data_IF_357290711353
#
_entry.id   IF_357290711353
#
_cell.length_a   1.000
_cell.length_b   1.000
_cell.length_c   1.000
_cell.angle_alpha   90.00
_cell.angle_beta   90.00
_cell.angle_gamma   90.00
#
_symmetry.space_group_name_H-M   'P 1'
#
loop_
_entity.id
_entity.type
_entity.pdbx_description
1 polymer ?
#
# COMPACT_ATOMS: atom_id res chain seq x y z
N UNK A 1 -29.18 2.97 38.07
CA UNK A 1 -27.86 2.04 37.69
C UNK A 1 -28.74 0.67 37.31
N UNK A 2 -29.35 0.32 36.03
CA UNK A 2 -29.83 -0.59 35.43
C UNK A 2 -28.48 -1.30 35.08
N UNK A 3 -27.93 -1.79 35.57
CA UNK A 3 -26.21 -2.58 35.40
C UNK A 3 -26.46 -3.06 33.86
N UNK A 4 -24.71 -2.90 33.08
CA UNK A 4 -24.49 -3.03 31.69
C UNK A 4 -24.52 -4.93 31.82
N UNK A 5 -24.74 -5.67 33.15
CA UNK A 5 -25.06 -7.22 33.18
C UNK A 5 -26.21 -7.54 32.76
N UNK A 6 -27.61 -6.82 32.59
CA UNK A 6 -28.28 -7.36 32.28
C UNK A 6 -28.96 -6.70 30.29
N UNK A 7 -27.88 -5.87 30.48
CA UNK A 7 -27.99 -5.64 28.37
C UNK A 7 -27.01 -6.81 27.89
N UNK A 8 -25.85 -7.48 28.48
CA UNK A 8 -25.45 -8.32 28.08
C UNK A 8 -25.82 -9.61 28.26
N UNK A 9 -26.53 -9.88 29.30
CA UNK A 9 -27.78 -10.88 29.54
C UNK A 9 -28.72 -10.61 28.28
N UNK A 10 -29.71 -9.84 28.03
CA UNK A 10 -30.45 -9.28 27.56
C UNK A 10 -29.86 -9.66 25.42
N UNK A 11 -28.61 -9.26 25.49
CA UNK A 11 -27.87 -9.79 24.38
C UNK A 11 -27.69 -11.28 23.96
N UNK A 12 -27.52 -11.95 24.82
CA UNK A 12 -27.21 -12.94 24.80
C UNK A 12 -25.84 -13.68 24.17
N UNK A 13 -25.49 -14.79 24.52
CA UNK A 13 -23.87 -15.20 24.14
C UNK A 13 -24.10 -15.13 22.46
N UNK A 14 -22.87 -15.25 22.22
CA UNK A 14 -22.41 -15.17 20.50
C UNK A 14 -23.18 -16.48 20.03
N UNK A 15 -23.77 -16.03 19.13
CA UNK A 15 -24.80 -17.30 18.47
C UNK A 15 -23.80 -17.41 16.99
N UNK A 16 -24.26 -18.56 16.82
CA UNK A 16 -23.49 -19.23 15.90
C UNK A 16 -23.41 -18.34 14.26
N UNK A 17 -24.46 -17.64 14.10
CA UNK A 17 -25.03 -16.88 13.09
C UNK A 17 -23.59 -15.51 12.76
N UNK A 18 -23.41 -15.04 14.52
CA UNK A 18 -22.41 -13.80 14.55
C UNK A 18 -21.33 -14.80 14.25
N UNK A 19 -20.73 -15.64 14.61
CA UNK A 19 -19.69 -16.16 14.39
C UNK A 19 -19.13 -16.80 12.95
N UNK A 20 -20.46 -17.32 12.31
CA UNK A 20 -20.51 -17.46 10.72
C UNK A 20 -20.02 -16.10 10.46
N UNK A 21 -20.63 -15.56 10.37
CA UNK A 21 -20.85 -13.47 9.70
C UNK A 21 -19.23 -13.07 9.98
N UNK A 22 -18.25 -13.07 10.96
CA UNK A 22 -17.57 -12.50 11.34
C UNK A 22 -16.04 -13.30 10.93
N UNK A 23 -15.95 -15.04 10.96
CA UNK A 23 -15.48 -15.60 9.92
C UNK A 23 -15.85 -15.11 8.22
N UNK A 24 -17.09 -15.36 8.04
CA UNK A 24 -17.41 -14.73 6.52
C UNK A 24 -16.60 -13.59 6.07
N UNK A 25 -16.24 -12.66 7.25
CA UNK A 25 -15.57 -11.22 6.70
C UNK A 25 -14.42 -11.34 7.21
N UNK A 26 -13.72 -12.05 7.34
CA UNK A 26 -12.18 -12.48 6.98
C UNK A 26 -11.48 -12.79 5.43
N UNK A 27 -12.23 -12.82 4.83
CA UNK A 27 -12.05 -13.52 3.29
C UNK A 27 -12.26 -11.97 2.57
N UNK A 28 -13.02 -11.12 3.03
CA UNK A 28 -12.80 -10.01 2.10
C UNK A 28 -11.37 -9.15 2.55
N UNK A 29 -11.14 -9.10 4.01
CA UNK A 29 -9.76 -9.15 4.61
C UNK A 29 -8.77 -9.17 3.94
N UNK A 30 -8.84 -10.42 3.55
CA UNK A 30 -7.44 -11.02 3.17
C UNK A 30 -7.10 -10.44 1.94
N UNK A 31 -8.41 -10.20 0.82
CA UNK A 31 -8.55 -9.84 -0.25
C UNK A 31 -7.84 -8.27 -0.57
N UNK A 32 -8.39 -8.07 0.89
CA UNK A 32 -8.27 -5.97 0.67
C UNK A 32 -6.21 -6.11 1.15
N UNK A 33 -5.96 -6.83 1.67
CA UNK A 33 -4.32 -7.24 2.05
C UNK A 33 -3.60 -7.22 0.59
N UNK A 34 -4.22 -8.72 -0.05
CA UNK A 34 -4.04 -8.75 -0.95
C UNK A 34 -3.87 -7.67 -2.34
N UNK A 35 -5.21 -6.82 -2.60
CA UNK A 35 -4.58 -6.33 -3.12
C UNK A 35 -4.03 -4.69 -2.91
N UNK A 36 -4.05 -4.64 -1.63
CA UNK A 36 -2.80 -3.21 -1.35
C UNK A 36 -1.68 -3.67 -1.69
N UNK A 37 -1.11 -4.49 -1.84
CA UNK A 37 0.58 -5.17 -1.91
C UNK A 37 0.56 -5.95 -2.87
N UNK A 38 0.07 -5.86 -3.92
CA UNK A 38 -0.21 -6.79 -4.90
C UNK A 38 0.75 -6.13 -5.93
N UNK A 39 0.52 -5.19 -5.89
CA UNK A 39 1.71 -4.16 -6.65
C UNK A 39 3.12 -4.11 -6.65
N UNK A 40 3.66 -4.13 -5.23
CA UNK A 40 5.12 -4.42 -5.12
C UNK A 40 5.26 -5.53 -5.55
N UNK A 41 4.78 -7.25 -5.36
CA UNK A 41 5.72 -8.12 -5.81
C UNK A 41 5.63 -8.50 -7.42
N UNK A 42 4.94 -7.65 -8.10
CA UNK A 42 4.19 -7.70 -9.65
C UNK A 42 5.26 -7.04 -10.12
N UNK A 43 5.46 -5.40 -9.51
CA UNK A 43 6.39 -4.73 -10.23
C UNK A 43 8.15 -5.32 -9.58
N UNK A 44 8.67 -5.98 -9.76
CA UNK A 44 10.06 -6.78 -9.30
C UNK A 44 10.71 -6.17 -10.11
N UNK A 45 11.99 -5.61 -9.66
CA UNK A 45 13.00 -5.35 -10.59
C UNK A 45 13.61 -6.78 -11.08
N UNK A 46 13.64 -6.18 -12.42
CA UNK A 46 14.39 -7.35 -13.64
C UNK A 46 15.51 -6.63 -14.18
N UNK A 47 17.25 -7.05 -14.17
CA UNK A 47 17.81 -7.01 -15.16
C UNK A 47 17.69 -6.89 -16.64
N UNK A 48 17.97 -6.14 -17.45
CA UNK A 48 17.38 -5.37 -18.69
C UNK A 48 18.03 -4.99 -19.76
N UNK A 49 18.08 -5.09 -21.26
CA UNK A 49 19.25 -4.44 -22.12
C UNK A 49 18.14 -4.19 -23.28
N UNK A 50 18.79 -2.92 -23.95
CA UNK A 50 17.86 -2.94 -25.32
C UNK A 50 18.12 -4.22 -26.34
N UNK A 51 17.02 -4.55 -26.86
CA UNK A 51 17.11 -5.45 -28.02
C UNK A 51 17.74 -4.80 -28.84
N UNK A 52 19.04 -5.73 -29.41
CA UNK A 52 19.72 -5.34 -30.28
C UNK A 52 20.22 -6.46 -31.40
N UNK A 53 19.32 -6.81 -31.73
CA UNK A 53 18.98 -8.26 -32.58
C UNK A 53 19.03 -7.58 -34.31
N UNK A 54 19.19 -6.44 -34.14
CA UNK A 54 19.75 -5.59 -35.15
C UNK A 54 21.50 -6.18 -35.72
N UNK A 55 22.37 -6.53 -34.94
CA UNK A 55 23.82 -7.09 -34.85
C UNK A 55 23.64 -8.27 -35.99
N UNK A 56 22.53 -9.19 -35.91
CA UNK A 56 22.84 -10.63 -36.04
C UNK A 56 22.50 -10.88 -37.44
N UNK A 57 21.57 -9.75 -38.44
CA UNK A 57 21.16 -9.45 -39.51
C UNK A 57 22.84 -9.39 -39.93
N UNK A 58 23.54 -8.75 -39.54
CA UNK A 58 25.46 -8.62 -40.09
C UNK A 58 26.34 -9.60 -39.76
N UNK A 59 25.99 -10.23 -38.60
CA UNK A 59 26.91 -11.26 -38.30
C UNK A 59 26.19 -12.22 -37.58
N UNK A 60 25.55 -13.41 -38.18
CA UNK A 60 24.61 -14.07 -37.38
C UNK A 60 25.18 -15.33 -36.72
N UNK A 61 26.09 -15.38 -37.04
CA UNK A 61 27.33 -16.57 -36.02
C UNK A 61 27.88 -15.65 -34.69
N UNK A 62 27.23 -14.23 -34.21
CA UNK A 62 27.92 -13.92 -32.87
C UNK A 62 27.23 -14.58 -31.81
N UNK A 63 28.08 -14.56 -30.99
CA UNK A 63 27.69 -15.21 -29.10
C UNK A 63 27.09 -13.47 -28.89
N UNK A 64 26.42 -14.22 -27.83
CA UNK A 64 25.22 -13.01 -27.01
C UNK A 64 26.60 -12.21 -26.13
N UNK A 65 27.39 -12.57 -25.71
CA UNK A 65 28.49 -11.45 -25.48
C UNK A 65 29.39 -10.81 -25.90
N UNK A 66 29.79 -11.20 -27.10
CA UNK A 66 29.83 -10.57 -28.03
C UNK A 66 28.86 -9.74 -29.21
N UNK A 67 27.80 -9.91 -28.89
CA UNK A 67 26.73 -9.38 -29.44
C UNK A 67 26.78 -8.02 -28.26
N UNK A 68 26.47 -8.16 -27.19
CA UNK A 68 26.30 -7.26 -25.91
C UNK A 68 27.47 -6.20 -26.22
N UNK A 69 28.65 -6.77 -25.96
CA UNK A 69 29.91 -6.00 -25.74
C UNK A 69 29.95 -5.05 -27.34
N UNK A 70 29.81 -5.51 -28.56
CA UNK A 70 29.29 -4.57 -29.68
C UNK A 70 28.42 -3.34 -29.47
N UNK A 71 27.36 -3.84 -28.92
CA UNK A 71 26.12 -2.72 -28.88
C UNK A 71 25.49 -2.24 -28.24
N UNK A 72 25.89 -2.53 -26.85
CA UNK A 72 25.93 -1.96 -25.97
C UNK A 72 26.94 -0.95 -24.98
N UNK A 73 26.82 0.35 -24.71
CA UNK A 73 27.86 1.10 -23.93
C UNK A 73 28.27 0.91 -22.44
N UNK A 74 29.39 0.63 -22.01
CA UNK A 74 29.62 0.03 -20.97
C UNK A 74 29.64 1.50 -19.51
N UNK A 75 28.41 1.77 -18.62
CA UNK A 75 29.44 2.78 -17.74
C UNK A 75 30.63 2.92 -16.73
N UNK A 76 30.28 3.99 -16.21
CA UNK A 76 31.60 3.95 -15.30
C UNK A 76 32.16 2.76 -14.42
N UNK A 77 31.45 2.38 -14.17
CA UNK A 77 31.50 0.48 -13.40
C UNK A 77 31.52 -0.63 -13.97
N UNK A 78 31.92 -0.20 -15.29
CA UNK A 78 32.29 -1.28 -16.06
C UNK A 78 30.65 -2.30 -16.50
N UNK A 79 29.85 -2.57 -16.50
CA UNK A 79 28.54 -2.93 -16.31
C UNK A 79 27.90 -2.23 -17.32
N UNK A 80 27.14 -3.06 -18.20
CA UNK A 80 26.58 -2.42 -19.24
C UNK A 80 25.60 -1.19 -18.54
N UNK A 81 25.40 -0.29 -19.67
CA UNK A 81 24.41 0.35 -19.36
C UNK A 81 22.60 0.15 -19.85
N UNK A 82 21.86 -0.11 -19.36
CA UNK A 82 20.59 -0.53 -19.28
C UNK A 82 19.56 0.20 -19.67
N UNK A 83 19.88 1.40 -20.50
CA UNK A 83 18.69 2.32 -21.11
C UNK A 83 19.25 2.89 -22.54
N UNK A 84 20.54 2.18 -22.84
CA UNK A 84 21.01 3.12 -23.85
C UNK A 84 21.60 2.02 -24.68
N UNK A 85 21.69 2.30 -25.63
CA UNK A 85 22.44 1.31 -26.99
C UNK A 85 23.20 2.43 -27.76
N UNK A 86 24.62 1.44 -28.73
CA UNK A 86 25.19 1.98 -30.15
C UNK A 86 23.70 1.90 -30.92
N UNK A 87 24.00 3.19 -31.74
CA UNK A 87 22.79 3.75 -32.75
C UNK A 87 22.98 2.80 -33.66
N UNK A 88 22.47 1.76 -34.64
CA UNK A 88 22.67 1.03 -35.70
C UNK A 88 23.22 1.75 -37.10
N UNK A 89 24.49 1.26 -37.63
CA UNK A 89 24.94 1.49 -38.56
C UNK A 89 25.08 0.42 -39.86
N UNK A 90 25.23 0.93 -40.82
CA UNK A 90 24.94 0.03 -42.44
C UNK A 90 26.21 -0.30 -42.46
N UNK A 91 27.03 -0.76 -41.73
CA UNK A 91 28.43 -1.01 -41.71
C UNK A 91 28.58 -2.38 -41.35
N UNK A 92 29.53 -2.95 -42.55
CA UNK A 92 30.56 -4.89 -42.16
C UNK A 92 30.72 -4.78 -41.02
N UNK A 93 30.77 -6.21 -40.18
CA UNK A 93 30.83 -6.43 -39.07
C UNK A 93 32.44 -6.45 -38.88
N UNK A 94 33.72 -6.48 -39.52
CA UNK A 94 34.90 -6.46 -39.88
C UNK A 94 35.25 -4.52 -39.50
N UNK A 95 34.29 -3.96 -39.70
CA UNK A 95 34.45 -2.48 -39.70
C UNK A 95 34.12 -1.92 -38.48
N UNK A 96 32.86 -3.15 -37.95
CA UNK A 96 32.59 -2.65 -36.67
C UNK A 96 33.27 -2.75 -35.36
N UNK A 97 33.91 -3.89 -35.98
CA UNK A 97 34.95 -4.49 -34.38
C UNK A 97 36.29 -3.79 -34.92
N UNK A 98 36.70 -3.42 -36.05
CA UNK A 98 37.66 -2.74 -36.11
C UNK A 98 37.54 -1.32 -35.46
N UNK A 99 37.12 -0.09 -35.73
CA UNK A 99 36.33 1.29 -35.77
C UNK A 99 35.70 1.29 -34.03
N UNK A 100 34.89 0.06 -34.00
CA UNK A 100 33.93 0.56 -32.34
C UNK A 100 32.83 1.68 -33.15
N UNK A 101 31.36 1.59 -32.32
CA UNK A 101 30.75 2.48 -32.60
C UNK A 101 30.76 3.46 -31.00
N UNK A 102 30.31 4.75 -31.71
CA UNK A 102 30.57 6.34 -30.78
C UNK A 102 29.10 7.05 -30.73
N UNK A 103 27.88 6.69 -31.47
CA UNK A 103 26.97 7.45 -31.61
C UNK A 103 25.99 6.33 -30.42
N UNK A 104 25.42 6.88 -29.67
CA UNK A 104 24.35 6.46 -28.77
C UNK A 104 23.01 6.75 -28.94
N UNK A 105 22.33 5.70 -28.71
CA UNK A 105 20.50 6.26 -28.84
C UNK A 105 19.63 5.64 -27.80
N UNK A 106 18.69 5.94 -27.08
CA UNK A 106 17.68 5.18 -26.50
C UNK A 106 17.16 3.39 -27.34
N UNK A 107 17.12 3.06 -26.84
CA UNK A 107 16.26 1.87 -26.90
C UNK A 107 15.17 1.70 -27.97
N UNK A 108 15.24 2.12 -28.98
CA UNK A 108 13.85 1.75 -30.18
C UNK A 108 13.05 0.23 -30.72
N UNK A 109 13.92 -1.08 -30.67
CA UNK A 109 13.63 -2.31 -30.80
C UNK A 109 13.09 -2.78 -29.91
N UNK A 110 12.75 -2.60 -28.40
CA UNK A 110 12.69 -3.23 -27.28
C UNK A 110 13.19 -3.65 -25.96
N UNK A 111 12.96 -4.31 -25.31
CA UNK A 111 13.63 -4.65 -24.20
C UNK A 111 14.12 -6.25 -24.26
N UNK A 112 15.41 -6.80 -23.72
CA UNK A 112 15.35 -8.12 -23.59
C UNK A 112 15.74 -8.49 -21.79
N UNK A 113 14.62 -9.69 -21.19
CA UNK A 113 15.07 -9.82 -19.99
C UNK A 113 15.52 -11.43 -19.89
N UNK A 114 16.49 -11.43 -19.18
CA UNK A 114 16.77 -13.25 -19.04
C UNK A 114 16.01 -14.02 -18.63
N UNK A 115 15.61 -15.07 -19.20
CA UNK A 115 14.83 -15.74 -19.77
C UNK A 115 14.49 -16.70 -18.59
N UNK A 116 15.13 -16.78 -17.11
CA UNK A 116 15.17 -17.66 -16.01
C UNK A 116 14.47 -16.83 -15.10
N UNK A 117 13.76 -15.35 -15.01
CA UNK A 117 12.78 -14.63 -14.16
C UNK A 117 11.39 -15.31 -14.53
N UNK A 118 10.39 -15.45 -13.69
CA UNK A 118 9.29 -15.58 -14.38
C UNK A 118 8.81 -14.11 -14.73
N UNK A 119 7.32 -14.06 -15.93
CA UNK A 119 6.92 -12.84 -16.12
C UNK A 119 6.19 -12.28 -15.03
N UNK A 120 7.02 -10.46 -14.96
CA UNK A 120 6.35 -9.69 -13.91
C UNK A 120 5.50 -8.56 -15.18
N UNK A 121 4.78 -7.85 -14.61
CA UNK A 121 4.05 -6.50 -14.87
C UNK A 121 4.65 -5.69 -15.27
N UNK A 122 6.51 -5.51 -14.50
CA UNK A 122 7.27 -4.74 -15.71
C UNK A 122 7.71 -5.18 -16.63
N UNK A 123 8.02 -6.89 -16.77
CA UNK A 123 8.29 -7.23 -18.10
C UNK A 123 7.59 -7.25 -19.21
N UNK A 124 6.12 -7.39 -18.87
CA UNK A 124 5.07 -7.54 -19.60
C UNK A 124 4.54 -6.74 -20.65
N UNK A 125 4.60 -5.00 -19.41
CA UNK A 125 4.27 -3.76 -19.90
C UNK A 125 5.80 -2.63 -20.76
N UNK A 126 6.68 -3.51 -20.67
CA UNK A 126 8.15 -2.80 -20.83
C UNK A 126 8.31 -1.39 -19.86
N UNK A 127 8.24 -1.52 -19.04
CA UNK A 127 7.63 -0.57 -17.39
C UNK A 127 9.61 0.39 -16.81
N UNK A 128 10.10 0.08 -17.83
CA UNK A 128 11.62 0.13 -17.68
C UNK A 128 11.85 2.04 -18.63
N UNK A 129 13.12 2.30 -18.01
CA UNK A 129 13.48 3.85 -18.34
C UNK A 129 13.01 4.87 -18.46
N UNK A 130 12.34 5.10 -19.66
CA UNK A 130 11.27 6.34 -20.00
C UNK A 130 9.79 5.75 -19.48
N UNK A 131 9.64 4.76 -19.26
CA UNK A 131 8.13 4.39 -18.71
C UNK A 131 8.71 4.04 -17.48
N UNK A 132 9.39 3.87 -16.32
CA UNK A 132 9.75 3.44 -15.25
C UNK A 132 8.65 4.57 -14.19
N UNK A 133 7.97 5.53 -14.54
CA UNK A 133 7.35 6.71 -13.76
C UNK A 133 5.78 5.93 -13.94
N UNK A 134 5.57 5.44 -14.86
CA UNK A 134 4.06 4.67 -14.86
C UNK A 134 3.92 3.91 -13.73
N UNK A 135 4.82 3.18 -13.22
CA UNK A 135 4.86 2.53 -11.81
C UNK A 135 4.13 3.16 -10.65
N UNK A 136 4.78 4.06 -10.28
CA UNK A 136 4.41 4.96 -9.39
C UNK A 136 2.95 6.17 -9.54
N UNK A 137 3.07 6.79 -11.24
CA UNK A 137 1.16 6.73 -11.42
C UNK A 137 0.36 6.00 -11.03
N UNK A 138 0.56 4.55 -11.48
CA UNK A 138 -0.19 3.54 -11.11
C UNK A 138 -0.40 3.03 -9.90
N UNK A 139 0.57 3.45 -8.84
CA UNK A 139 0.31 3.29 -7.27
C UNK A 139 -0.31 4.47 -6.57
N UNK A 140 -0.29 5.64 -7.42
CA UNK A 140 -1.03 7.25 -6.94
C UNK A 140 -2.87 7.33 -7.48
N UNK A 141 -3.07 6.55 -8.70
CA UNK A 141 -4.36 6.26 -9.13
C UNK A 141 -4.96 5.07 -8.35
N UNK A 142 -3.94 4.00 -7.88
CA UNK A 142 -4.95 2.72 -7.33
C UNK A 142 -5.11 3.64 -6.03
N UNK A 143 -4.43 4.59 -5.53
CA UNK A 143 -4.56 5.52 -4.15
C UNK A 143 -5.44 6.57 -4.56
N UNK A 144 -5.85 7.35 -5.00
CA UNK A 144 -6.68 8.13 -5.64
C UNK A 144 -8.18 7.56 -5.70
N UNK A 145 -8.26 6.03 -6.07
CA UNK A 145 -9.04 5.02 -5.83
C UNK A 145 -9.90 4.92 -4.94
N UNK A 146 -8.55 4.61 -4.07
CA UNK A 146 -9.15 4.68 -2.10
C UNK A 146 -9.74 5.97 -1.41
N UNK A 147 -9.38 6.79 -2.03
CA UNK A 147 -9.98 8.29 -1.63
C UNK A 147 -11.65 8.38 -1.92
N UNK A 148 -11.80 8.29 -3.72
CA UNK A 148 -12.65 8.34 -4.67
C UNK A 148 -13.90 7.69 -3.29
N UNK A 149 -13.12 6.33 -3.43
CA UNK A 149 -13.83 5.22 -2.84
C UNK A 149 -14.83 5.52 -1.39
N UNK A 150 -14.02 6.31 -0.37
CA UNK A 150 -14.21 6.22 1.18
C UNK A 150 -15.13 7.88 0.95
N UNK A 151 -15.43 8.34 -0.14
CA UNK A 151 -16.05 9.49 -0.27
C UNK A 151 -17.65 9.28 -1.09
N UNK A 152 -17.45 7.56 -1.96
CA UNK A 152 -18.90 7.56 -2.13
C UNK A 152 -19.37 6.16 -1.51
N UNK A 153 -18.37 5.40 -1.02
CA UNK A 153 -19.27 4.40 -0.43
C UNK A 153 -19.67 4.48 1.22
N UNK A 154 -18.42 5.23 1.85
CA UNK A 154 -19.13 5.80 3.06
C UNK A 154 -20.36 6.34 3.40
N UNK A 155 -20.99 7.67 2.13
CA UNK A 155 -22.48 8.07 2.42
C UNK A 155 -23.38 6.81 1.82
N UNK A 156 -22.98 6.32 1.40
CA UNK A 156 -23.76 5.02 0.40
C UNK A 156 -24.30 3.89 2.10
N UNK A 157 -23.33 3.54 2.62
CA UNK A 157 -23.51 2.42 3.53
C UNK A 157 -24.61 2.90 4.82
N UNK A 158 -24.65 4.38 4.73
CA UNK A 158 -25.40 4.94 5.49
C UNK A 158 -26.32 4.90 4.89
N UNK A 159 -26.92 5.24 3.70
CA UNK A 159 -28.39 4.96 2.62
C UNK A 159 -28.45 3.69 2.82
N UNK A 160 -27.93 2.74 2.24
CA UNK A 160 -28.68 1.55 1.77
C UNK A 160 -28.26 0.59 2.64
N UNK A 161 -27.87 0.22 3.95
CA UNK A 161 -26.96 -0.16 4.80
C UNK A 161 -26.12 -0.75 4.16
N UNK A 162 -25.17 -1.52 5.27
CA UNK A 162 -23.53 -2.04 5.42
C UNK A 162 -23.82 -2.80 4.23
N UNK A 163 -24.76 -4.08 4.87
CA UNK A 163 -24.78 -5.42 3.90
C UNK A 163 -24.65 -5.08 2.56
N UNK A 164 -25.94 -4.22 1.53
CA UNK A 164 -25.97 -4.38 0.41
C UNK A 164 -24.08 -3.67 0.00
N UNK A 165 -23.91 -2.89 0.80
CA UNK A 165 -22.43 -1.70 0.45
C UNK A 165 -21.30 -2.53 0.48
N UNK A 166 -21.41 -3.93 1.37
CA UNK A 166 -19.73 -4.93 1.15
C UNK A 166 -19.89 -6.03 -0.25
N UNK A 167 -21.61 -6.01 -0.12
CA UNK A 167 -21.40 -7.08 -1.76
C UNK A 167 -21.09 -6.42 -2.69
N UNK A 168 -21.34 -5.04 -3.33
CA UNK A 168 -21.14 -4.48 -4.47
C UNK A 168 -19.85 -4.36 -4.06
N UNK A 169 -19.31 -3.78 -2.81
CA UNK A 169 -17.43 -3.70 -3.47
C UNK A 169 -16.72 -4.73 -3.41
N UNK A 170 -17.17 -5.90 -2.75
CA UNK A 170 -16.54 -7.51 -3.15
C UNK A 170 -17.24 -7.71 -4.41
N UNK A 171 -18.02 -7.80 -4.83
CA UNK A 171 -18.43 -8.09 -6.54
C UNK A 171 -17.51 -7.25 -7.48
N UNK A 172 -17.37 -6.07 -7.27
CA UNK A 172 -16.14 -4.97 -7.82
C UNK A 172 -14.89 -5.39 -7.96
N UNK A 173 -14.47 -5.28 -6.52
CA UNK A 173 -12.84 -5.60 -6.43
C UNK A 173 -13.17 -7.09 -7.32
N UNK A 174 -14.01 -8.40 -6.81
CA UNK A 174 -13.64 -9.50 -8.08
C UNK A 174 -13.98 -9.27 -9.63
N UNK A 175 -14.68 -8.55 -10.01
CA UNK A 175 -14.88 -8.13 -11.29
C UNK A 175 -14.31 -7.81 -11.70
N UNK A 176 -13.33 -6.80 -11.44
CA UNK A 176 -12.06 -5.87 -11.83
C UNK A 176 -11.25 -6.05 -11.45
N UNK A 177 -10.73 -7.02 -10.36
CA UNK A 177 -9.39 -7.64 -10.03
C UNK A 177 -9.26 -8.57 -10.92
N UNK A 178 -9.96 -9.36 -11.45
CA UNK A 178 -9.89 -10.68 -12.69
C UNK A 178 -10.02 -10.14 -13.74
N UNK A 179 -10.75 -8.84 -14.26
CA UNK A 179 -10.65 -8.21 -15.74
C UNK A 179 -9.43 -7.67 -15.45
N UNK A 180 -8.18 -7.64 -14.43
CA UNK A 180 -6.71 -6.88 -15.07
C UNK A 180 -6.29 -8.07 -15.58
N UNK A 181 -6.39 -9.04 -15.50
CA UNK A 181 -5.41 -10.43 -15.88
C UNK A 181 -5.29 -10.70 -17.43
N UNK A 182 -6.82 -9.83 -18.06
CA UNK A 182 -7.28 -10.12 -19.56
C UNK A 182 -6.97 -8.32 -20.29
N UNK A 183 -5.92 -7.64 -19.88
CA UNK A 183 -5.66 -6.07 -19.82
C UNK A 183 -4.52 -5.75 -20.71
N UNK A 184 -4.60 -5.35 -22.15
CA UNK A 184 -3.03 -5.67 -23.29
C UNK A 184 -3.17 -4.40 -22.78
N UNK A 185 -3.61 -3.55 -22.26
CA UNK A 185 -2.68 -1.40 -22.34
C UNK A 185 -2.94 -1.32 -21.07
N UNK A 186 -1.74 -0.89 -20.48
CA UNK A 186 -1.40 -0.19 -19.25
C UNK A 186 -2.39 0.43 -18.26
N UNK A 187 -2.62 1.75 -19.54
CA UNK A 187 -3.54 2.66 -19.20
C UNK A 187 -5.10 2.11 -18.87
N UNK A 188 -5.38 1.22 -19.50
CA UNK A 188 -6.59 0.54 -18.76
C UNK A 188 -6.41 -0.40 -17.66
N UNK A 189 -5.28 -0.81 -17.19
CA UNK A 189 -4.88 -1.78 -16.09
C UNK A 189 -5.15 -0.38 -14.93
N UNK A 190 -4.50 0.59 -15.06
CA UNK A 190 -4.57 1.98 -13.94
C UNK A 190 -6.09 2.13 -14.22
N UNK A 191 -6.57 2.53 -14.67
CA UNK A 191 -8.06 2.22 -14.67
C UNK A 191 -8.84 1.35 -14.07
N UNK A 192 -8.68 -0.07 -14.11
CA UNK A 192 -9.15 -0.86 -13.36
C UNK A 192 -8.89 -0.91 -11.79
N UNK A 193 -7.28 -0.68 -11.48
CA UNK A 193 -6.77 -0.23 -9.92
C UNK A 193 -7.56 0.50 -9.59
N UNK A 194 -8.08 1.80 -9.98
CA UNK A 194 -8.62 2.76 -9.57
C UNK A 194 -10.16 2.41 -9.04
N UNK A 195 -10.43 1.61 -9.74
CA UNK A 195 -12.01 0.72 -9.60
C UNK A 195 -12.18 -0.35 -8.12
N UNK A 196 -11.03 -0.54 -8.22
CA UNK A 196 -10.15 -1.87 -7.19
C UNK A 196 -10.13 -0.81 -6.06
N UNK A 197 -9.31 0.23 -6.08
CA UNK A 197 -8.60 0.78 -5.00
C UNK A 197 -10.20 1.37 -4.43
N UNK A 198 -11.31 1.72 -5.23
CA UNK A 198 -12.36 2.50 -4.41
C UNK A 198 -13.04 1.26 -3.64
N UNK A 199 -13.25 -0.29 -4.45
CA UNK A 199 -13.64 -1.20 -3.98
C UNK A 199 -12.94 -1.67 -2.35
N UNK A 200 -11.99 -1.49 -2.60
CA UNK A 200 -11.03 -1.78 -1.21
C UNK A 200 -11.56 -0.77 0.05
N UNK A 201 -11.33 0.59 -0.44
CA UNK A 201 -11.94 1.72 0.46
C UNK A 201 -13.43 1.17 0.93
N UNK A 202 -14.39 0.89 0.14
CA UNK A 202 -15.85 0.35 0.52
C UNK A 202 -15.82 -0.70 1.66
N UNK A 203 -14.98 -2.00 1.39
CA UNK A 203 -14.76 -2.95 2.02
C UNK A 203 -14.21 -2.33 3.42
N UNK A 204 -13.03 -1.64 3.61
CA UNK A 204 -12.21 -1.41 4.72
C UNK A 204 -13.07 -0.12 5.55
N UNK A 205 -14.34 0.88 4.84
CA UNK A 205 -14.78 1.23 5.46
C UNK A 205 -15.99 0.55 6.55
N UNK A 206 -16.92 -0.23 5.92
CA UNK A 206 -17.53 -0.99 6.02
C UNK A 206 -17.63 -1.63 7.21
N UNK A 207 -16.16 -3.04 6.95
CA UNK A 207 -15.72 -3.71 8.23
C UNK A 207 -15.31 -2.81 9.43
N UNK A 208 -14.65 -1.68 9.38
CA UNK A 208 -14.33 -0.46 10.85
C UNK A 208 -15.64 -0.72 10.97
N UNK A 209 -16.80 -0.41 10.22
CA UNK A 209 -17.74 0.59 11.17
C UNK A 209 -18.64 -1.11 11.27
N UNK A 210 -18.96 -1.76 10.85
CA UNK A 210 -19.27 -3.34 11.63
C UNK A 210 -18.46 -3.91 12.75
N UNK A 211 -17.00 -3.48 12.95
CA UNK A 211 -16.49 -3.64 14.69
C UNK A 211 -16.98 -3.12 15.66
N UNK A 212 -17.11 -1.55 15.12
CA UNK A 212 -17.31 -0.76 16.14
C UNK A 212 -19.08 -1.07 16.49
N UNK A 213 -19.97 -1.94 15.97
CA UNK A 213 -21.44 -2.17 16.70
C UNK A 213 -20.77 -3.45 16.94
N UNK A 214 -20.07 -4.49 16.79
CA UNK A 214 -20.38 -5.89 17.62
C UNK A 214 -18.88 -5.54 18.58
N UNK A 215 -19.10 -5.34 20.17
CA UNK A 215 -18.52 -5.58 20.88
C UNK A 215 -17.47 -6.57 20.73
N UNK A 216 -17.79 -7.67 20.21
CA UNK A 216 -17.37 -8.84 20.32
C UNK A 216 -16.31 -9.69 19.49
N UNK A 217 -15.81 -9.04 18.20
CA UNK A 217 -15.15 -9.11 17.15
C UNK A 217 -13.65 -8.79 17.35
N UNK A 218 -13.72 -7.50 18.33
CA UNK A 218 -12.68 -7.26 19.27
C UNK A 218 -12.27 -8.34 19.94
N UNK A 219 -12.96 -9.34 20.84
CA UNK A 219 -12.72 -10.46 21.54
C UNK A 219 -12.29 -11.46 21.12
N UNK A 220 -12.01 -12.13 19.24
CA UNK A 220 -11.45 -13.46 19.15
C UNK A 220 -10.34 -12.40 17.84
N UNK A 221 -10.04 -11.79 18.19
CA UNK A 221 -8.59 -11.49 16.94
C UNK A 221 -7.49 -10.90 17.85
N UNK A 222 -8.11 -9.89 18.71
CA UNK A 222 -7.41 -9.23 19.45
C UNK A 222 -8.03 -9.44 20.93
N UNK A 223 -6.77 -10.48 21.47
CA UNK A 223 -7.11 -10.57 23.09
C UNK A 223 -7.07 -9.04 23.55
N UNK A 224 -7.95 -8.70 24.73
CA UNK A 224 -7.80 -7.73 25.88
C UNK A 224 -7.84 -6.55 25.78
N UNK A 225 -9.04 -5.43 26.58
CA UNK A 225 -9.16 -4.13 26.87
C UNK A 225 -9.75 -3.28 26.20
N UNK A 226 -9.69 -3.18 24.59
CA UNK A 226 -10.08 -1.62 23.91
C UNK A 226 -11.60 -1.47 23.85
N UNK A 227 -12.87 -2.51 24.62
CA UNK A 227 -14.05 -2.36 24.71
C UNK A 227 -14.58 -1.60 25.85
N UNK A 228 -13.53 -1.66 27.21
CA UNK A 228 -14.08 -1.05 28.57
C UNK A 228 -14.56 0.69 28.05
N UNK A 229 -13.61 1.29 27.69
CA UNK A 229 -14.00 2.84 27.28
C UNK A 229 -15.40 3.10 26.62
N UNK A 230 -15.43 2.30 25.18
CA UNK A 230 -16.87 2.49 24.57
C UNK A 230 -17.99 1.75 24.72
N UNK A 231 -18.32 1.65 26.43
CA UNK A 231 -19.44 1.72 26.90
C UNK A 231 -19.95 2.53 27.58
N UNK A 232 -19.56 4.19 27.72
CA UNK A 232 -20.45 5.58 28.40
C UNK A 232 -20.68 6.34 27.75
N UNK A 233 -21.53 6.07 26.47
CA UNK A 233 -22.82 7.47 26.46
C UNK A 233 -24.15 6.07 25.76
N UNK A 234 -25.29 6.19 26.91
CA UNK A 234 -26.68 6.44 25.72
C UNK A 234 -26.83 6.85 24.42
N UNK A 235 -27.04 5.71 23.82
CA UNK A 235 -27.97 6.61 22.37
C UNK A 235 -28.90 7.68 22.77
N UNK A 236 -28.81 8.33 22.80
CA UNK A 236 -29.92 9.77 22.35
C UNK A 236 -30.23 9.61 20.30
N UNK A 237 -30.98 9.40 20.20
CA UNK A 237 -31.99 9.97 18.84
C UNK A 237 -31.18 11.36 18.48
N UNK A 238 -30.63 11.88 17.85
CA UNK A 238 -30.56 13.61 17.65
C UNK A 238 -29.87 13.06 15.72
N UNK A 239 -31.20 13.99 15.51
CA UNK A 239 -31.06 14.27 14.11
C UNK A 239 -29.63 14.08 13.03
N UNK A 240 -29.56 13.70 12.11
CA UNK A 240 -28.68 13.59 11.28
C UNK A 240 -28.02 15.19 11.08
N UNK A 241 -26.55 15.33 11.39
CA UNK A 241 -26.26 16.55 11.65
C UNK A 241 -25.24 16.62 10.19
N UNK A 242 -25.28 17.40 9.14
CA UNK A 242 -24.74 17.78 7.80
C UNK A 242 -23.34 18.01 8.06
N UNK A 243 -22.36 16.93 7.02
CA UNK A 243 -21.29 17.23 6.84
C UNK A 243 -20.25 18.46 7.35
N UNK A 244 -20.65 19.16 6.47
CA UNK A 244 -20.55 21.25 6.70
C UNK A 244 -20.79 21.35 8.08
N UNK A 245 -20.93 20.40 9.18
CA UNK A 245 -21.18 21.75 10.58
C UNK A 245 -20.07 21.22 11.03
N UNK A 246 -19.08 20.39 10.72
CA UNK A 246 -17.82 19.93 11.39
C UNK A 246 -17.01 21.88 10.88
N UNK A 247 -17.39 22.02 9.93
CA UNK A 247 -15.94 23.50 9.27
C UNK A 247 -17.19 24.66 10.17
N UNK A 248 -18.35 24.37 10.46
CA UNK A 248 -18.83 25.48 10.96
C UNK A 248 -18.51 25.83 12.32
N UNK A 249 -18.36 24.70 13.32
CA UNK A 249 -17.90 24.84 14.61
C UNK A 249 -16.44 25.56 15.02
N UNK A 250 -16.03 26.87 15.20
CA UNK A 250 -14.18 26.54 15.49
C UNK A 250 -13.49 25.76 16.27
N UNK A 251 -13.86 24.96 17.60
CA UNK A 251 -13.30 24.07 18.01
C UNK A 251 -13.34 22.91 17.40
N UNK A 252 -14.16 22.30 16.76
CA UNK A 252 -14.20 20.88 15.46
C UNK A 252 -13.52 21.16 14.64
N UNK A 253 -13.19 22.23 13.82
CA UNK A 253 -12.61 22.62 12.90
C UNK A 253 -11.14 22.73 13.13
N UNK A 254 -10.41 23.12 14.43
CA UNK A 254 -9.09 23.14 14.75
C UNK A 254 -9.27 21.24 15.00
N UNK A 255 -10.12 21.02 15.73
CA UNK A 255 -9.29 19.21 15.59
C UNK A 255 -9.52 18.28 14.48
N UNK A 256 -11.01 18.99 13.55
CA UNK A 256 -10.68 17.84 12.18
C UNK A 256 -9.30 18.42 11.85
N UNK A 257 -9.14 19.73 11.06
CA UNK A 257 -7.29 20.18 11.15
C UNK A 257 -6.64 19.54 11.43
N UNK A 258 -6.45 19.17 12.40
CA UNK A 258 -5.18 19.01 13.33
C UNK A 258 -4.99 17.01 13.19
N UNK A 259 -6.38 16.51 13.10
CA UNK A 259 -6.44 15.35 13.03
C UNK A 259 -5.93 14.95 11.36
N UNK A 260 -6.49 15.54 10.61
CA UNK A 260 -6.62 15.55 9.12
C UNK A 260 -4.60 15.47 8.70
N UNK A 261 -4.10 16.39 9.27
CA UNK A 261 -2.39 16.70 9.56
C UNK A 261 -1.53 15.58 9.80
N UNK A 262 -2.54 15.12 10.95
CA UNK A 262 -1.63 13.59 11.07
C UNK A 262 -2.42 12.61 10.87
N UNK A 263 -3.21 12.33 10.27
CA UNK A 263 -3.38 11.33 9.42
C UNK A 263 -2.84 11.21 8.04
N UNK A 264 -2.67 12.76 7.48
CA UNK A 264 -1.38 12.72 6.03
C UNK A 264 -0.36 12.11 6.58
N UNK A 265 -0.08 12.79 7.68
CA UNK A 265 2.14 12.40 7.70
C UNK A 265 2.12 11.37 8.02
N UNK A 266 1.11 10.65 8.98
CA UNK A 266 0.99 9.25 9.22
C UNK A 266 0.79 8.37 8.13
N UNK A 267 0.45 8.84 7.18
CA UNK A 267 -0.14 7.84 5.94
C UNK A 267 1.19 8.08 5.00
N UNK A 268 1.90 9.13 4.86
CA UNK A 268 2.85 9.64 4.25
C UNK A 268 3.99 8.52 4.90
N UNK A 269 4.78 8.49 5.78
CA UNK A 269 5.61 7.71 6.28
C UNK A 269 4.67 5.93 6.13
N UNK A 270 3.97 5.83 6.66
CA UNK A 270 3.72 4.33 6.34
C UNK A 270 3.58 3.57 5.53
N UNK A 271 2.87 4.34 4.31
CA UNK A 271 2.67 4.02 2.36
C UNK A 271 4.38 4.43 2.42
N UNK A 272 5.25 5.19 2.27
CA UNK A 272 6.63 5.56 2.27
C UNK A 272 7.38 4.31 2.29
N UNK A 273 7.23 3.98 3.62
CA UNK A 273 8.25 3.03 3.99
C UNK A 273 7.30 1.71 3.12
N UNK A 274 6.94 1.11 3.17
CA UNK A 274 5.58 0.06 2.68
C UNK A 274 5.76 0.56 0.87
N UNK A 275 6.23 1.29 0.53
CA UNK A 275 6.30 1.11 -0.92
C UNK A 275 7.53 1.22 -1.59
N UNK A 276 8.69 1.40 -0.83
CA UNK A 276 9.98 1.23 -0.60
C UNK A 276 10.84 0.51 -0.71
N UNK A 277 9.79 -0.59 -0.47
CA UNK A 277 10.90 -2.18 0.53
C UNK A 277 11.75 -2.26 -0.66
N UNK A 278 11.56 -2.02 -1.89
CA UNK A 278 13.01 -2.61 -2.93
C UNK A 278 14.15 -1.98 -2.57
N UNK A 279 14.33 -0.84 -1.81
CA UNK A 279 15.29 0.04 -1.86
C UNK A 279 16.09 -0.23 -0.22
N UNK A 280 15.61 -1.23 0.67
CA UNK A 280 16.25 -1.07 2.15
C UNK A 280 17.65 -2.77 1.80
N UNK A 281 17.81 -2.98 0.23
CA UNK A 281 19.01 -3.92 0.62
C UNK A 281 18.60 -5.16 1.27
N UNK A 282 17.37 -5.65 1.34
CA UNK A 282 17.25 -7.10 1.85
C UNK A 282 16.44 -7.37 0.46
N UNK A 283 15.72 -9.28 0.70
CA UNK A 283 14.76 -9.43 -0.15
C UNK A 283 13.43 -8.82 0.06
N UNK A 284 12.76 -8.86 -0.74
CA UNK A 284 11.43 -7.74 -1.04
C UNK A 284 10.03 -8.75 0.30
N UNK A 285 10.65 -10.11 0.18
CA UNK A 285 9.54 -10.92 0.90
C UNK A 285 10.11 -10.87 2.20
N UNK A 286 11.42 -11.01 2.52
CA UNK A 286 11.47 -10.97 4.07
C UNK A 286 11.45 -9.90 4.61
N UNK A 287 11.75 -8.36 4.02
CA UNK A 287 11.33 -7.35 4.45
C UNK A 287 10.07 -7.03 4.59
N UNK A 288 8.75 -7.36 3.69
CA UNK A 288 7.85 -7.60 3.91
C UNK A 288 7.06 -8.22 5.24
N UNK A 289 7.75 -9.33 4.98
CA UNK A 289 7.41 -10.20 6.39
C UNK A 289 7.53 -10.19 8.01
N UNK A 290 9.07 -8.97 7.69
CA UNK A 290 9.13 -8.03 8.68
C UNK A 290 8.71 -6.99 9.54
N UNK A 291 7.92 -6.53 8.39
CA UNK A 291 6.95 -5.13 8.39
C UNK A 291 5.52 -5.90 8.87
N UNK A 292 4.87 -7.21 8.19
CA UNK A 292 3.75 -7.55 8.88
C UNK A 292 4.04 -8.00 10.26
N UNK A 293 4.85 -8.71 10.39
CA UNK A 293 5.11 -9.35 11.91
C UNK A 293 5.30 -8.35 12.89
N UNK A 294 5.78 -7.00 12.62
CA UNK A 294 5.67 -6.03 13.30
C UNK A 294 4.61 -4.66 13.72
N UNK A 295 3.61 -5.37 12.82
CA UNK A 295 2.10 -4.60 13.39
C UNK A 295 1.50 -5.41 13.97
N UNK A 296 1.30 -6.82 14.11
CA UNK A 296 0.79 -7.37 15.28
C UNK A 296 1.32 -6.77 16.58
N UNK A 297 2.36 -6.44 17.11
CA UNK A 297 2.52 -6.19 18.64
C UNK A 297 2.76 -4.79 18.67
N UNK A 298 2.77 -3.91 17.49
CA UNK A 298 2.86 -2.58 17.25
C UNK A 298 1.12 -2.53 17.77
N UNK A 299 0.33 -3.14 17.33
CA UNK A 299 -1.03 -2.65 17.53
C UNK A 299 -1.41 -2.92 18.70
N UNK A 300 -0.85 -4.31 19.56
CA UNK A 300 -1.22 -5.02 21.08
C UNK A 300 -0.41 -3.74 21.76
N UNK A 301 0.40 -3.53 22.01
CA UNK A 301 1.66 -2.15 22.32
C UNK A 301 0.99 -0.82 22.53
N UNK A 302 0.41 -0.39 21.52
CA UNK A 302 -0.40 1.04 21.38
C UNK A 302 -1.62 1.03 22.52
N UNK A 303 -2.34 -0.16 22.65
CA UNK A 303 -3.17 0.10 24.02
C UNK A 303 -2.45 0.13 25.30
N UNK A 304 -1.71 -0.86 25.39
CA UNK A 304 -1.00 -0.26 26.95
C UNK A 304 -0.15 1.01 26.92
N UNK A 305 0.31 1.77 25.83
CA UNK A 305 0.80 2.69 25.95
C UNK A 305 -0.06 4.06 26.23
N UNK A 306 -1.18 3.30 25.42
CA UNK A 306 -2.36 4.80 25.42
C UNK A 306 -3.11 4.95 26.94
N UNK A 307 -3.34 3.65 27.46
CA UNK A 307 -3.37 3.71 28.90
C UNK A 307 -2.87 4.37 29.65
N UNK A 308 -1.44 4.03 29.54
CA UNK A 308 -0.19 4.81 30.67
C UNK A 308 -0.22 5.93 30.39
N UNK A 309 0.30 6.53 29.16
CA UNK A 309 0.56 8.16 28.92
C UNK A 309 -0.26 8.90 28.43
N UNK A 310 -1.40 8.41 27.82
CA UNK A 310 -2.32 9.21 27.66
C UNK A 310 -2.65 9.77 26.15
N UNK A 311 -3.56 9.77 25.35
CA UNK A 311 -3.78 9.90 23.80
C UNK A 311 -2.75 10.76 22.90
N UNK A 312 -2.53 12.24 23.21
CA UNK A 312 -1.72 13.57 22.94
C UNK A 312 -0.31 12.55 22.86
N UNK A 313 0.27 12.55 23.73
CA UNK A 313 1.13 12.34 24.38
C UNK A 313 2.20 11.14 23.43
N UNK A 314 1.42 10.00 23.13
CA UNK A 314 1.83 8.83 22.46
C UNK A 314 1.54 9.11 21.25
N UNK A 315 0.65 10.00 20.90
CA UNK A 315 0.91 10.06 19.05
C UNK A 315 1.97 11.20 18.89
N UNK A 316 2.31 11.85 19.60
CA UNK A 316 3.12 12.54 19.45
C UNK A 316 4.80 12.00 19.91
N UNK A 317 4.60 11.22 20.44
CA UNK A 317 6.38 10.66 20.30
C UNK A 317 6.29 9.78 19.31
N UNK A 318 5.17 9.00 19.27
CA UNK A 318 5.50 7.97 17.87
C UNK A 318 5.64 8.92 16.29
N UNK A 319 4.87 9.56 16.15
CA UNK A 319 5.50 10.47 15.30
C UNK A 319 6.58 10.94 14.34
N UNK A 320 6.82 11.19 16.26
CA UNK A 320 8.45 11.77 15.94
C UNK A 320 9.59 10.87 15.76
N UNK A 321 9.83 9.34 16.76
CA UNK A 321 10.03 8.39 16.76
C UNK A 321 10.39 8.06 15.32
N UNK A 322 9.02 7.67 14.45
CA UNK A 322 9.09 7.37 12.97
C UNK A 322 9.74 8.03 11.95
N UNK A 323 9.97 9.73 12.32
CA UNK A 323 10.27 10.84 11.55
C UNK A 323 11.45 10.49 11.56
N UNK A 324 12.55 10.40 13.01
CA UNK A 324 13.70 10.75 13.36
C UNK A 324 13.91 9.62 13.03
N UNK A 325 13.87 8.04 12.68
CA UNK A 325 14.45 6.92 12.35
C UNK A 325 14.25 7.50 10.74
N UNK A 326 13.06 7.34 10.24
CA UNK A 326 13.57 7.69 8.62
C UNK A 326 14.73 8.56 7.97
N UNK A 327 14.68 9.83 8.76
CA UNK A 327 16.21 10.64 8.82
C UNK A 327 17.68 9.89 9.32
N UNK A 328 17.29 8.94 10.13
CA UNK A 328 18.82 8.05 10.07
C UNK A 328 19.29 7.32 9.36
N UNK A 329 18.07 6.76 8.25
CA UNK A 329 17.69 5.79 7.83
C UNK A 329 18.52 6.49 6.04
N UNK A 330 18.33 7.72 5.77
CA UNK A 330 18.80 8.87 4.50
C UNK A 330 20.25 8.68 4.85
N UNK A 331 20.88 9.16 6.04
CA UNK A 331 22.43 9.08 6.35
C UNK A 331 22.84 7.76 6.48
N UNK A 332 22.48 6.69 6.57
CA UNK A 332 23.27 5.21 6.43
C UNK A 332 24.14 4.86 4.60
N UNK A 333 25.08 4.71 4.51
CA UNK A 333 25.31 4.11 3.30
C UNK A 333 24.92 2.53 3.06
N UNK A 334 25.22 2.32 1.55
CA UNK A 334 24.61 1.22 1.21
C UNK A 334 25.16 -0.07 1.26
N UNK A 335 25.58 0.07 1.80
CA UNK A 335 26.73 -1.22 2.44
C UNK A 335 26.15 -1.95 3.47
N UNK A 336 25.40 -1.58 4.44
CA UNK A 336 25.04 -2.10 5.21
C UNK A 336 23.11 -2.33 5.48
N UNK A 337 22.81 -3.12 4.36
CA UNK A 337 21.23 -3.12 4.48
C UNK A 337 20.63 -3.67 5.85
N UNK A 338 21.31 -4.27 5.97
CA UNK A 338 20.29 -4.81 7.97
C UNK A 338 20.22 -3.89 8.72
N UNK A 339 20.78 -2.72 8.47
CA UNK A 339 20.72 -1.76 9.57
C UNK A 339 19.71 -1.24 8.95
N UNK A 340 20.00 -0.30 7.78
CA UNK A 340 18.49 -0.06 6.94
C UNK A 340 17.32 -0.79 7.55
N UNK A 341 17.05 -2.07 6.84
CA UNK A 341 16.14 -2.70 7.38
C UNK A 341 15.32 -2.72 8.75
N UNK A 342 16.49 -2.76 9.55
CA UNK A 342 16.43 -3.00 11.08
C UNK A 342 15.40 -1.46 11.39
N UNK A 343 15.72 -0.12 11.02
CA UNK A 343 15.84 1.11 11.07
C UNK A 343 13.98 1.24 10.61
N UNK A 344 14.13 0.88 9.58
CA UNK A 344 12.97 0.86 8.22
C UNK A 344 11.81 -0.04 9.48
N UNK A 345 12.37 -0.96 10.11
CA UNK A 345 11.30 -1.80 10.33
C UNK A 345 11.00 -1.38 11.79
N UNK A 346 11.48 -0.66 12.36
CA UNK A 346 11.06 -0.07 13.95
C UNK A 346 10.21 1.67 13.52
N UNK A 347 10.44 2.36 12.37
CA UNK A 347 9.80 3.20 11.84
C UNK A 347 8.87 2.21 11.34
N UNK A 348 8.17 1.50 11.05
CA UNK A 348 7.09 1.02 10.38
C UNK A 348 6.49 0.65 11.60
N UNK A 349 6.73 -0.09 12.53
CA UNK A 349 6.30 -0.23 14.10
C UNK A 349 5.72 1.19 15.16
N UNK A 350 6.37 2.11 14.46
CA UNK A 350 5.86 3.46 15.56
C UNK A 350 4.74 3.76 14.56
N UNK A 351 4.78 3.84 12.63
CA UNK A 351 3.91 3.91 12.08
C UNK A 351 2.56 3.30 12.26
N UNK A 352 2.74 2.31 12.44
CA UNK A 352 1.64 1.06 12.62
C UNK A 352 0.81 1.72 14.11
N UNK A 353 1.76 2.00 15.21
CA UNK A 353 1.36 2.31 16.76
C UNK A 353 0.07 3.36 16.76
N UNK A 354 1.00 4.76 15.63
CA UNK A 354 0.57 6.10 15.46
C UNK A 354 -0.48 5.72 14.67
N UNK A 355 -0.98 5.35 13.46
CA UNK A 355 -2.18 4.83 12.68
C UNK A 355 -3.25 3.96 13.87
N UNK A 356 -2.85 3.45 14.44
CA UNK A 356 -3.78 2.46 15.59
C UNK A 356 -4.24 3.53 16.60
N UNK A 357 -3.27 4.47 17.16
CA UNK A 357 -3.43 5.62 18.26
C UNK A 357 -5.10 6.94 17.21
N UNK A 358 -4.23 6.81 16.23
CA UNK A 358 -5.03 7.91 15.28
C UNK A 358 -6.50 7.61 15.25
N UNK A 359 -6.97 6.33 14.67
CA UNK A 359 -8.50 5.69 14.75
C UNK A 359 -8.94 5.96 16.41
N UNK A 360 -8.34 5.53 17.29
CA UNK A 360 -9.01 5.68 18.58
C UNK A 360 -9.28 7.29 19.20
N UNK A 361 -7.90 7.91 18.48
CA UNK A 361 -8.38 9.10 18.75
C UNK A 361 -9.39 9.77 18.20
N UNK A 362 -9.84 10.07 16.83
CA UNK A 362 -10.66 10.57 16.20
C UNK A 362 -11.81 9.69 16.65
N UNK A 363 -12.09 8.71 17.05
CA UNK A 363 -13.16 7.97 17.86
C UNK A 363 -13.33 8.61 18.59
N UNK A 364 -12.59 9.12 19.62
CA UNK A 364 -13.15 9.60 21.17
C UNK A 364 -13.11 11.20 21.04
N UNK A 365 -12.26 12.21 19.90
CA UNK A 365 -12.96 13.26 19.76
C UNK A 365 -14.08 14.03 19.00
N UNK A 366 -14.41 12.73 17.83
CA UNK A 366 -15.58 13.57 16.93
C UNK A 366 -17.13 12.68 17.79
N UNK A 367 -18.22 13.33 17.95
CA UNK A 367 -19.27 13.20 18.36
C UNK A 367 -20.03 12.66 17.45
N UNK A 368 -20.66 11.48 18.16
CA UNK A 368 -21.27 9.96 17.21
C UNK A 368 -22.63 10.25 16.45
N UNK A 369 -22.96 11.98 16.62
CA UNK A 369 -23.78 12.30 15.83
C UNK A 369 -23.00 12.74 13.82
N UNK A 370 -21.70 12.93 14.50
CA UNK A 370 -20.70 13.40 12.97
C UNK A 370 -19.43 11.93 13.04
N UNK A 371 -20.08 10.95 13.35
CA UNK A 371 -18.22 10.28 13.87
C UNK A 371 -19.35 9.02 12.14
#
# INVERSE_FOLDING_TARGET
>A
MSGVGEILKAVGDFGRFQKCLVLLSVIPCLSVAFHQFCQLFMVSYAPHHCDTSWIRAIGPNLTEEEQLNLTLPRGTDGEFERCSMYSPVDWDLDSIVAYGLNDTQKCSSGWVYPSQQPPSLLTEFDLVCDRKDLNDIAQAIYMAGLLLGSMIFGPLSDRIGRRPVILISVFLQGLFGLGIAFVPHFYVYMAFRCVVGASVSGITMTILALGESWPWVSFSCFESLTFCVLKLKPEKQTKSGNFLDLFRKTNLRKVTLIMSCVWFVNSFVYYGLSLNVTNFGLDIYLTQLAFGAVEIPARVGCIFTLQRFGRRKTQAVLLVLSGLVCLIITGIPEDQPVATTVLATIGKFAASASFSTSYVYAAELFPTIVR
#
